data_IF_223970821805
#
_entry.id   IF_223970821805
#
_cell.length_a   1.000
_cell.length_b   1.000
_cell.length_c   1.000
_cell.angle_alpha   90.00
_cell.angle_beta   90.00
_cell.angle_gamma   90.00
#
_symmetry.space_group_name_H-M   'P 1'
#
loop_
_entity.id
_entity.type
_entity.pdbx_description
1 polymer ?
#
# COMPACT_ATOMS: atom_id res chain seq x y z
N UNK A 1 8.31 4.73 -11.17
CA UNK A 1 7.81 3.65 -9.81
C UNK A 1 8.54 2.64 -10.15
N UNK A 2 8.58 1.89 -10.31
CA UNK A 2 9.24 0.05 -10.51
C UNK A 2 10.63 0.37 -10.74
N UNK A 3 11.26 1.09 -11.39
CA UNK A 3 12.96 1.55 -11.73
C UNK A 3 13.28 2.35 -10.46
N UNK A 4 12.52 3.09 -9.84
CA UNK A 4 12.49 3.94 -9.22
C UNK A 4 12.76 3.31 -7.61
N UNK A 5 12.52 2.06 -7.50
CA UNK A 5 12.71 1.33 -6.49
C UNK A 5 11.39 1.18 -5.94
N UNK A 6 10.09 1.52 -6.27
CA UNK A 6 8.53 0.72 -5.57
C UNK A 6 8.59 -0.32 -5.46
N UNK A 7 8.03 -1.11 -4.98
CA UNK A 7 7.87 -2.80 -4.33
C UNK A 7 6.46 -3.07 -3.72
N UNK A 8 5.34 -1.92 -3.33
CA UNK A 8 4.14 -2.19 -2.83
C UNK A 8 2.64 -0.68 -3.66
N UNK A 9 2.09 -1.57 -4.39
CA UNK A 9 1.43 -1.01 -4.89
C UNK A 9 -0.03 -1.09 -4.29
N UNK A 10 -1.12 -0.04 -4.20
CA UNK A 10 -2.87 -0.30 -3.92
C UNK A 10 -2.92 -0.18 -5.56
N UNK A 11 -3.39 -1.16 -5.78
CA UNK A 11 -4.21 -1.48 -7.11
C UNK A 11 -6.23 -1.21 -6.54
N UNK A 12 -7.08 -0.12 -7.08
CA UNK A 12 -8.11 -0.01 -6.91
C UNK A 12 -8.68 0.03 -8.12
N UNK A 13 -9.76 -1.15 -8.28
CA UNK A 13 -10.14 -1.92 -9.78
C UNK A 13 -11.42 -1.99 -9.47
N UNK A 14 -12.22 -1.86 -10.88
CA UNK A 14 -13.66 -2.27 -10.58
C UNK A 14 -13.89 -2.44 -12.29
N UNK A 15 -14.84 -2.88 -12.77
CA UNK A 15 -15.46 -2.94 -13.81
C UNK A 15 -15.66 -2.14 -14.59
N UNK A 16 -14.84 -2.21 -15.99
CA UNK A 16 -15.16 -0.90 -16.97
C UNK A 16 -16.36 -0.53 -16.95
N UNK A 17 -16.95 0.56 -18.12
CA UNK A 17 -18.03 1.12 -18.40
C UNK A 17 -18.66 0.14 -19.05
N UNK A 18 -18.26 -1.00 -19.30
CA UNK A 18 -19.54 -2.08 -20.49
C UNK A 18 -19.32 -3.43 -19.64
N UNK A 19 -19.00 -3.29 -18.51
CA UNK A 19 -18.64 -4.47 -17.77
C UNK A 19 -18.15 -5.58 -18.48
N UNK A 20 -16.82 -5.58 -18.97
CA UNK A 20 -16.99 -7.05 -19.77
C UNK A 20 -14.85 -6.72 -19.28
N UNK A 21 -14.22 -5.85 -18.69
CA UNK A 21 -13.17 -6.22 -18.28
C UNK A 21 -12.41 -5.12 -16.95
N UNK A 22 -11.95 -5.58 -15.99
CA UNK A 22 -11.33 -5.08 -14.63
C UNK A 22 -10.44 -4.01 -15.49
N UNK A 23 -10.42 -2.71 -14.80
CA UNK A 23 -9.82 -1.48 -15.30
C UNK A 23 -9.69 -0.75 -13.85
N UNK A 24 -8.76 0.34 -13.75
CA UNK A 24 -8.23 1.06 -12.20
C UNK A 24 -9.64 2.00 -12.07
N UNK A 25 -9.43 2.47 -11.29
CA UNK A 25 -10.50 3.40 -10.73
C UNK A 25 -9.69 4.20 -9.70
N UNK A 26 -10.30 5.53 -9.42
CA UNK A 26 -9.89 6.10 -7.95
C UNK A 26 -11.14 6.91 -7.67
N UNK A 27 -12.28 6.28 -6.74
CA UNK A 27 -13.81 6.69 -6.50
C UNK A 27 -14.33 6.56 -8.12
N UNK A 28 -15.48 7.81 -8.47
CA UNK A 28 -15.59 8.31 -9.61
C UNK A 28 -14.72 8.34 -11.09
N UNK A 29 -13.49 8.36 -10.60
CA UNK A 29 -12.30 8.63 -11.73
C UNK A 29 -11.93 7.21 -12.46
N UNK A 30 -12.39 7.53 -13.88
CA UNK A 30 -11.26 6.31 -14.60
C UNK A 30 -10.22 6.76 -14.45
N UNK A 31 -9.05 5.91 -14.51
CA UNK A 31 -7.88 6.21 -14.61
C UNK A 31 -6.83 6.12 -15.99
N UNK A 32 -7.52 4.98 -16.45
CA UNK A 32 -7.38 4.25 -17.70
C UNK A 32 -8.32 3.65 -18.48
N UNK A 33 -8.34 4.06 -20.30
CA UNK A 33 -9.58 3.68 -21.14
C UNK A 33 -9.08 2.95 -21.54
N UNK A 34 -7.72 2.69 -21.38
CA UNK A 34 -6.75 1.10 -22.29
C UNK A 34 -6.04 0.58 -21.76
N UNK A 35 -5.86 0.41 -20.81
CA UNK A 35 -5.25 -0.22 -19.87
C UNK A 35 -6.10 -0.97 -18.54
N UNK A 36 -6.39 -2.22 -18.57
CA UNK A 36 -6.73 -3.54 -17.92
C UNK A 36 -6.16 -3.62 -16.93
N UNK A 37 -6.74 -4.64 -15.96
CA UNK A 37 -5.93 -5.08 -14.85
C UNK A 37 -5.01 -6.25 -15.49
N UNK A 38 -5.32 -6.82 -16.19
CA UNK A 38 -4.64 -8.05 -16.74
C UNK A 38 -3.27 -7.28 -18.15
N UNK A 39 -3.46 -6.07 -18.65
CA UNK A 39 -2.25 -5.66 -18.93
C UNK A 39 -1.29 -5.20 -18.03
N UNK A 40 -1.57 -4.75 -17.00
CA UNK A 40 -0.48 -3.91 -15.89
C UNK A 40 0.13 -5.08 -15.61
N UNK A 41 -0.86 -6.07 -15.10
CA UNK A 41 0.32 -7.47 -14.07
C UNK A 41 0.81 -7.91 -15.31
N UNK A 42 0.62 -8.20 -16.55
CA UNK A 42 1.67 -8.39 -17.46
C UNK A 42 2.98 -7.19 -17.59
N UNK A 43 2.87 -6.34 -17.29
CA UNK A 43 3.62 -5.32 -17.29
C UNK A 43 4.71 -5.83 -15.67
N UNK A 44 4.32 -6.01 -14.78
CA UNK A 44 4.51 -6.97 -13.69
C UNK A 44 5.40 -8.19 -14.16
N UNK A 45 4.68 -8.84 -14.63
CA UNK A 45 5.76 -9.93 -15.16
C UNK A 45 7.05 -9.63 -15.94
N UNK A 46 7.17 -8.75 -17.13
CA UNK A 46 7.70 -8.62 -17.38
C UNK A 46 8.92 -7.91 -16.87
N UNK A 47 8.58 -7.03 -16.06
CA UNK A 47 9.46 -6.76 -14.83
C UNK A 47 10.22 -7.22 -14.22
N UNK A 48 9.64 -8.44 -13.69
CA UNK A 48 10.58 -9.49 -12.90
C UNK A 48 11.08 -10.53 -13.71
N UNK A 49 10.78 -10.32 -15.01
CA UNK A 49 11.99 -11.12 -15.71
C UNK A 49 13.22 -10.65 -16.13
N UNK A 50 13.29 -9.39 -16.09
CA UNK A 50 14.32 -8.44 -15.95
C UNK A 50 14.87 -7.92 -14.64
N UNK A 51 13.94 -8.34 -13.79
CA UNK A 51 14.62 -8.13 -12.21
C UNK A 51 14.64 -9.11 -11.38
N UNK A 52 15.16 -10.04 -11.71
CA UNK A 52 14.59 -11.80 -11.32
C UNK A 52 14.89 -11.53 -9.04
N UNK A 53 15.97 -10.54 -9.05
CA UNK A 53 16.30 -10.34 -7.72
C UNK A 53 15.17 -9.66 -6.99
N UNK A 54 14.05 -9.38 -7.50
CA UNK A 54 13.38 -8.44 -6.87
C UNK A 54 11.99 -9.06 -6.65
N UNK A 55 10.89 -8.72 -5.50
CA UNK A 55 9.94 -8.79 -4.88
C UNK A 55 8.73 -7.91 -4.85
N UNK A 56 6.98 -7.72 -5.89
CA UNK A 56 6.41 -6.56 -5.48
C UNK A 56 5.13 -7.21 -4.95
N UNK A 57 4.78 -6.22 -4.21
CA UNK A 57 3.39 -6.38 -3.52
C UNK A 57 2.36 -5.88 -3.76
N UNK A 58 1.37 -6.54 -4.25
CA UNK A 58 0.48 -5.64 -5.21
C UNK A 58 -1.05 -6.04 -4.19
N UNK A 59 -1.30 -4.69 -3.25
CA UNK A 59 -3.01 -4.52 -2.89
C UNK A 59 -3.37 -4.11 -3.80
N UNK A 60 -4.95 -5.21 -3.78
CA UNK A 60 -6.14 -5.61 -4.30
C UNK A 60 -7.28 -4.83 -3.64
N UNK A 61 -7.80 -3.80 -4.23
CA UNK A 61 -8.84 -3.21 -3.48
C UNK A 61 -10.24 -3.36 -4.44
N UNK A 62 -11.36 -3.59 -4.39
CA UNK A 62 -12.66 -2.92 -5.02
C UNK A 62 -13.05 -1.61 -4.61
N UNK A 63 -12.61 -0.56 -5.92
CA UNK A 63 -13.21 0.47 -5.95
C UNK A 63 -14.82 0.31 -6.25
N UNK A 64 -15.50 0.90 -5.33
CA UNK A 64 -16.99 1.44 -5.29
C UNK A 64 -17.09 2.96 -5.70
N UNK A 65 -18.59 3.26 -6.12
CA UNK A 65 -18.99 4.61 -6.39
C UNK A 65 -18.17 5.06 -7.63
N UNK A 66 -17.62 3.82 -8.79
CA UNK A 66 -17.32 3.87 -10.16
C UNK A 66 -18.70 4.50 -10.69
N UNK A 67 -19.73 3.83 -10.96
CA UNK A 67 -20.71 3.85 -11.58
C UNK A 67 -22.18 3.65 -10.47
N UNK A 68 -23.05 4.22 -11.05
CA UNK A 68 -24.24 4.04 -10.19
C UNK A 68 -24.67 2.86 -9.75
N UNK A 69 -24.33 1.58 -10.86
CA UNK A 69 -24.71 0.37 -10.31
C UNK A 69 -23.59 -0.74 -9.96
N UNK A 70 -22.17 0.33 -9.98
CA UNK A 70 -20.93 -0.55 -9.17
C UNK A 70 -21.36 -1.62 -7.94
N UNK A 71 -20.95 -2.68 -7.93
CA UNK A 71 -20.98 -3.69 -7.27
C UNK A 71 -19.89 -4.40 -7.61
N UNK A 72 -18.98 -5.26 -6.20
CA UNK A 72 -18.45 -5.91 -6.31
C UNK A 72 -18.86 -7.29 -6.50
N UNK A 73 -20.16 -6.83 -8.00
CA UNK A 73 -20.26 -8.87 -8.51
C UNK A 73 -19.53 -10.09 -8.20
N UNK A 74 -20.32 -11.16 -8.60
CA UNK A 74 -19.52 -12.35 -8.93
C UNK A 74 -18.75 -11.72 -10.18
N UNK A 75 -18.96 -11.84 -10.95
CA UNK A 75 -18.51 -11.24 -12.44
C UNK A 75 -17.06 -10.65 -12.32
N UNK A 76 -17.35 -9.46 -11.17
CA UNK A 76 -15.81 -8.96 -10.86
C UNK A 76 -15.14 -9.89 -10.37
N UNK A 77 -15.68 -10.33 -9.58
CA UNK A 77 -14.88 -11.38 -8.59
C UNK A 77 -13.93 -12.44 -9.02
N UNK A 78 -15.10 -13.16 -9.87
CA UNK A 78 -14.33 -13.97 -11.26
C UNK A 78 -13.79 -13.56 -12.01
N UNK A 79 -13.57 -12.20 -12.89
CA UNK A 79 -12.56 -11.83 -14.01
C UNK A 79 -11.07 -11.62 -12.98
N UNK A 80 -11.07 -10.98 -11.62
CA UNK A 80 -10.10 -10.87 -10.73
C UNK A 80 -9.38 -12.34 -10.77
N UNK A 81 -10.45 -13.13 -10.36
CA UNK A 81 -9.41 -14.56 -10.03
C UNK A 81 -9.15 -14.93 -10.67
N UNK A 82 -9.40 -15.10 -12.49
CA UNK A 82 -9.07 -15.64 -13.43
C UNK A 82 -7.69 -14.66 -14.21
N UNK A 83 -7.21 -13.63 -13.74
CA UNK A 83 -6.38 -12.51 -13.69
C UNK A 83 -5.12 -13.05 -12.70
N UNK A 84 -6.11 -13.35 -12.03
CA UNK A 84 -4.58 -13.82 -10.78
C UNK A 84 -4.23 -15.23 -10.53
N UNK A 85 -5.29 -16.01 -11.14
CA UNK A 85 -4.84 -17.79 -11.24
C UNK A 85 -5.00 -18.18 -12.73
N UNK A 86 -4.59 -17.01 -13.63
CA UNK A 86 -4.33 -17.84 -15.23
C UNK A 86 -2.62 -18.48 -15.22
N UNK A 87 -2.41 -19.04 -16.39
CA UNK A 87 -1.39 -19.94 -16.63
C UNK A 87 -0.30 -19.41 -16.21
N UNK A 88 0.34 -18.11 -16.67
CA UNK A 88 1.26 -16.68 -16.86
C UNK A 88 1.07 -16.27 -15.02
N UNK A 89 -0.30 -15.72 -14.82
CA UNK A 89 -0.17 -15.55 -13.23
C UNK A 89 0.72 -16.55 -12.46
N UNK A 90 -0.14 -17.78 -12.21
CA UNK A 90 0.77 -19.07 -11.36
C UNK A 90 2.25 -18.91 -11.55
N UNK A 91 3.05 -18.57 -12.33
CA UNK A 91 4.41 -18.45 -12.51
C UNK A 91 5.18 -17.38 -11.73
N UNK A 92 4.34 -16.31 -11.56
CA UNK A 92 4.87 -15.28 -10.81
C UNK A 92 3.97 -14.50 -9.55
N UNK A 93 2.80 -15.19 -9.58
CA UNK A 93 2.03 -14.94 -8.20
C UNK A 93 2.62 -15.76 -7.06
N UNK A 94 2.45 -15.69 -6.19
CA UNK A 94 2.92 -16.41 -4.89
C UNK A 94 1.67 -17.21 -4.21
N UNK A 95 1.25 -18.55 -4.48
CA UNK A 95 0.35 -19.02 -4.08
C UNK A 95 0.08 -20.01 -2.68
N UNK A 96 1.00 -19.24 -1.73
CA UNK A 96 1.25 -19.23 -0.09
C UNK A 96 -0.06 -18.70 0.45
N UNK A 97 -0.48 -19.47 1.25
CA UNK A 97 -1.48 -18.93 2.34
C UNK A 97 -0.97 -18.42 3.44
N UNK A 98 -1.18 -17.25 3.73
CA UNK A 98 -0.70 -16.76 5.45
C UNK A 98 0.32 -16.67 5.99
N UNK A 99 1.16 -16.61 4.97
CA UNK A 99 2.92 -16.20 5.16
C UNK A 99 3.37 -15.48 3.98
N UNK A 100 4.43 -14.76 5.08
CA UNK A 100 4.79 -13.31 4.90
C UNK A 100 6.30 -14.06 3.82
N UNK A 101 6.89 -15.23 4.68
CA UNK A 101 8.21 -16.32 4.00
C UNK A 101 9.38 -15.00 4.00
N UNK A 102 10.21 -15.31 3.23
CA UNK A 102 11.70 -14.53 3.06
C UNK A 102 11.88 -13.92 1.79
N UNK A 103 12.80 -13.19 1.77
CA UNK A 103 13.23 -12.24 0.37
C UNK A 103 13.14 -13.55 -0.81
N UNK A 104 14.58 -14.55 0.21
CA UNK A 104 15.05 -15.42 -0.96
C UNK A 104 13.87 -16.27 -1.35
N UNK A 105 12.80 -16.65 -0.92
CA UNK A 105 11.74 -17.40 -1.56
C UNK A 105 10.85 -17.08 -2.45
N UNK A 106 10.96 -15.87 -2.11
CA UNK A 106 9.91 -14.91 -3.46
C UNK A 106 10.37 -13.88 -4.93
N UNK A 107 11.65 -14.19 -4.69
CA UNK A 107 12.61 -13.25 -5.55
C UNK A 107 11.69 -13.57 -6.97
N UNK A 108 11.91 -12.57 -8.06
CA UNK A 108 10.99 -12.55 -9.29
C UNK A 108 9.50 -13.07 -9.08
N UNK A 109 8.69 -12.62 -7.81
CA UNK A 109 7.14 -13.12 -7.18
C UNK A 109 6.41 -11.99 -7.43
N UNK A 110 5.40 -11.94 -7.03
CA UNK A 110 4.35 -11.02 -6.69
C UNK A 110 3.45 -11.42 -5.63
N UNK A 111 3.44 -10.69 -4.36
CA UNK A 111 2.84 -11.29 -3.08
C UNK A 111 1.63 -9.75 -3.26
N UNK A 112 0.32 -10.69 -2.73
CA UNK A 112 -0.77 -9.84 -2.80
C UNK A 112 -2.05 -10.18 -1.46
N UNK A 113 -2.57 -9.34 -1.43
CA UNK A 113 -3.14 -8.96 -0.40
C UNK A 113 -4.92 -10.02 -0.24
N UNK A 114 -5.03 -10.59 -0.97
CA UNK A 114 -7.12 -11.01 -1.50
C UNK A 114 -7.31 -11.70 -0.32
N UNK A 115 -8.64 -11.97 -0.13
CA UNK A 115 -9.18 -12.69 0.93
C UNK A 115 -9.53 -14.06 0.27
N UNK A 116 -10.03 -14.20 -0.79
CA UNK A 116 -10.23 -15.53 -1.80
C UNK A 116 -9.64 -16.58 -2.62
N UNK A 117 -8.34 -15.94 -2.23
CA UNK A 117 -7.78 -16.93 -3.11
C UNK A 117 -5.82 -16.53 -1.74
N UNK A 118 -4.65 -18.22 -2.53
CA UNK A 118 -3.91 -18.00 -1.47
C UNK A 118 -3.29 -16.84 -1.82
N UNK A 119 -3.15 -15.99 -0.38
CA UNK A 119 -2.08 -14.61 -0.02
C UNK A 119 -2.20 -14.20 1.22
N UNK A 120 -1.41 -12.98 1.20
CA UNK A 120 -1.63 -12.19 2.70
C UNK A 120 -3.63 -12.15 2.72
N UNK A 121 -4.15 -12.60 3.90
CA UNK A 121 -5.61 -12.53 3.89
C UNK A 121 -5.72 -11.10 4.52
N UNK A 122 -5.73 -9.96 4.20
CA UNK A 122 -6.61 -8.67 4.43
C UNK A 122 -8.17 -8.79 4.61
N UNK A 123 -9.03 -9.65 5.33
CA UNK A 123 -10.64 -9.41 5.78
C UNK A 123 -10.63 -7.98 5.61
N UNK A 124 -11.65 -7.50 4.60
CA UNK A 124 -12.01 -6.43 4.15
C UNK A 124 -13.27 -6.13 6.21
N UNK A 125 -13.68 -7.22 6.50
CA UNK A 125 -14.04 -6.97 7.64
C UNK A 125 -13.19 -6.16 9.08
N UNK A 126 -12.34 -6.57 8.89
CA UNK A 126 -11.44 -6.17 10.15
C UNK A 126 -10.14 -4.79 9.88
N UNK A 127 -10.67 -4.93 8.70
CA UNK A 127 -9.97 -3.31 8.24
C UNK A 127 -11.09 -2.03 8.53
N UNK A 128 -10.68 -1.37 9.53
CA UNK A 128 -11.42 -0.16 9.65
C UNK A 128 -11.14 0.91 9.40
N UNK A 129 -12.76 1.58 8.73
CA UNK A 129 -12.44 2.87 8.09
C UNK A 129 -11.81 3.92 8.58
N UNK A 130 -11.14 4.43 7.63
CA UNK A 130 -10.13 5.60 8.41
C UNK A 130 -9.42 5.61 9.63
N UNK A 131 -8.89 3.98 9.86
CA UNK A 131 -8.38 3.56 11.43
C UNK A 131 -6.88 3.75 11.44
N UNK A 132 -6.82 4.58 12.49
CA UNK A 132 -5.38 4.96 12.49
C UNK A 132 -4.16 3.77 13.49
N UNK A 133 -4.62 2.58 14.06
CA UNK A 133 -4.24 1.55 14.42
C UNK A 133 -5.21 0.07 14.20
N UNK A 134 -5.13 -0.27 13.05
CA UNK A 134 -5.74 -1.30 12.30
C UNK A 134 -4.79 -2.72 12.68
N UNK A 135 -5.64 -3.97 13.33
CA UNK A 135 -4.92 -4.90 13.65
C UNK A 135 -5.36 -5.91 12.73
N UNK A 136 -4.49 -6.94 11.88
CA UNK A 136 -5.23 -8.08 11.16
C UNK A 136 -4.59 -9.31 11.34
N UNK A 137 -5.00 -10.62 11.56
CA UNK A 137 -4.44 -11.47 11.52
C UNK A 137 -4.29 -12.21 10.60
N UNK A 138 -3.12 -12.06 10.16
CA UNK A 138 -2.59 -12.80 8.74
C UNK A 138 -2.73 -14.31 8.99
N UNK A 139 -2.27 -15.03 10.38
CA UNK A 139 -2.15 -16.56 10.40
C UNK A 139 -2.63 -16.86 11.77
N UNK A 140 -3.72 -17.38 12.46
CA UNK A 140 -4.04 -17.55 13.80
C UNK A 140 -2.95 -18.95 14.26
N UNK A 141 -2.20 -19.22 13.32
CA UNK A 141 -1.58 -21.21 13.73
C UNK A 141 -0.50 -19.94 14.33
N UNK A 142 0.70 -18.92 13.42
CA UNK A 142 1.61 -18.85 14.36
C UNK A 142 1.48 -17.56 14.79
N UNK A 143 0.29 -16.84 14.79
CA UNK A 143 0.04 -15.52 15.43
C UNK A 143 0.45 -14.52 14.82
N UNK A 144 0.89 -14.69 13.36
CA UNK A 144 1.47 -13.59 12.31
C UNK A 144 0.51 -12.58 12.45
N UNK A 145 1.04 -11.34 12.78
CA UNK A 145 -0.19 -9.97 12.45
C UNK A 145 0.42 -9.03 11.19
N UNK A 146 -0.39 -8.30 10.89
CA UNK A 146 -0.33 -7.34 10.21
C UNK A 146 -0.82 -6.00 11.33
N UNK A 147 0.00 -5.10 11.06
CA UNK A 147 -0.36 -3.47 11.48
C UNK A 147 -0.67 -2.78 10.47
N UNK A 148 -1.40 -1.72 10.77
CA UNK A 148 -1.77 -0.92 9.73
C UNK A 148 -2.46 0.15 10.18
N UNK A 149 -1.61 1.27 9.56
CA UNK A 149 -2.45 2.78 9.74
C UNK A 149 -2.78 3.33 8.51
N UNK A 150 -4.25 3.66 8.08
CA UNK A 150 -4.98 4.24 7.04
C UNK A 150 -6.14 5.05 7.46
N UNK A 151 -5.09 6.47 7.81
CA UNK A 151 -5.67 7.81 8.44
C UNK A 151 -5.54 8.86 7.08
N UNK A 152 -6.89 7.82 6.27
CA UNK A 152 -7.08 9.01 4.89
C UNK A 152 -7.81 9.83 4.98
N UNK A 153 -8.66 9.90 6.10
CA UNK A 153 -9.52 11.05 6.15
C UNK A 153 -9.17 11.81 7.10
N UNK A 154 -8.69 12.59 7.74
CA UNK A 154 -7.96 13.14 8.98
C UNK A 154 -9.50 13.95 9.37
N UNK A 155 -9.95 13.78 10.65
CA UNK A 155 -10.89 14.46 11.67
C UNK A 155 -10.14 15.13 12.14
N UNK A 156 -9.13 15.29 12.95
CA UNK A 156 -8.80 16.10 14.02
C UNK A 156 -7.93 17.35 13.24
N UNK A 157 -6.63 18.07 13.66
CA UNK A 157 -6.08 19.55 13.41
C UNK A 157 -5.00 19.13 12.22
N UNK A 158 -4.68 20.48 12.09
CA UNK A 158 -3.33 20.48 11.02
C UNK A 158 -2.68 19.11 11.67
N UNK A 159 -1.96 18.48 10.41
CA UNK A 159 -0.76 17.51 10.73
C UNK A 159 -1.35 16.44 11.34
N UNK A 160 -2.83 16.49 11.40
CA UNK A 160 -3.15 14.48 12.02
C UNK A 160 -2.58 13.87 11.03
N UNK A 161 -2.20 13.51 9.85
CA UNK A 161 -1.95 12.76 8.80
C UNK A 161 -0.41 12.34 9.30
N UNK A 162 0.54 13.28 9.25
CA UNK A 162 1.53 13.14 9.62
C UNK A 162 2.08 12.50 11.16
N UNK A 163 1.08 13.18 12.52
CA UNK A 163 1.08 12.72 13.60
C UNK A 163 0.82 10.83 13.73
N UNK A 164 0.03 10.50 12.82
CA UNK A 164 -0.62 9.04 12.69
C UNK A 164 0.44 8.48 11.79
N UNK A 165 1.03 8.45 10.67
CA UNK A 165 2.45 7.90 9.88
C UNK A 165 3.38 7.92 10.85
N UNK A 166 3.75 8.98 11.34
CA UNK A 166 4.98 8.77 12.46
C UNK A 166 4.93 7.97 13.42
N UNK A 167 3.54 8.08 14.67
CA UNK A 167 3.28 6.91 15.40
C UNK A 167 3.48 5.70 14.66
N UNK A 168 2.72 5.40 13.59
CA UNK A 168 3.14 3.64 13.26
C UNK A 168 4.32 3.58 12.90
N UNK A 169 5.77 4.64 12.11
CA UNK A 169 6.64 4.50 12.15
C UNK A 169 7.42 3.96 13.68
N UNK A 170 7.24 4.84 14.34
CA UNK A 170 7.82 4.62 16.01
C UNK A 170 7.12 2.89 16.42
N UNK A 171 5.81 2.89 16.25
CA UNK A 171 5.73 1.42 16.63
C UNK A 171 6.79 0.14 15.56
N UNK A 172 6.41 0.50 14.36
CA UNK A 172 7.50 -0.46 13.64
C UNK A 172 8.42 -0.65 14.48
N UNK A 173 9.50 0.59 14.12
CA UNK A 173 11.04 0.41 14.70
C UNK A 173 11.24 -0.38 16.07
N UNK A 174 10.10 0.02 16.88
CA UNK A 174 10.00 -0.27 18.25
C UNK A 174 9.98 -1.76 18.50
N UNK A 175 8.63 -2.33 17.70
CA UNK A 175 7.71 -3.73 18.02
C UNK A 175 8.86 -4.97 18.37
N UNK A 176 9.95 -5.07 17.90
CA UNK A 176 10.58 -6.62 18.26
C UNK A 176 11.44 -6.60 19.37
N UNK A 177 11.39 -5.28 19.82
CA UNK A 177 12.47 -5.20 21.02
C UNK A 177 11.04 -4.91 22.20
N UNK A 178 10.04 -4.43 22.06
CA UNK A 178 8.70 -5.18 23.28
C UNK A 178 8.21 -5.76 23.04
N UNK A 179 8.11 -6.58 22.54
CA UNK A 179 7.08 -8.04 22.30
C UNK A 179 8.00 -9.02 22.98
N UNK A 180 7.55 -9.62 23.78
CA UNK A 180 8.15 -11.21 23.72
C UNK A 180 7.55 -12.33 23.19
N UNK A 181 6.95 -11.84 21.81
CA UNK A 181 6.10 -13.02 21.34
C UNK A 181 7.08 -13.77 20.30
N UNK A 182 7.21 -15.04 20.39
CA UNK A 182 7.63 -15.77 19.36
C UNK A 182 7.16 -15.06 17.91
N UNK A 183 8.18 -14.89 16.65
CA UNK A 183 8.03 -14.37 15.33
C UNK A 183 7.77 -12.69 15.17
N UNK A 184 7.63 -11.95 16.73
CA UNK A 184 7.40 -10.31 16.39
C UNK A 184 8.21 -9.74 14.99
N UNK A 185 9.42 -10.28 15.23
CA UNK A 185 10.01 -9.43 14.11
C UNK A 185 9.51 -10.25 12.43
N UNK A 186 8.30 -11.00 12.34
CA UNK A 186 7.99 -11.40 11.43
C UNK A 186 6.60 -10.49 10.55
N UNK A 187 6.18 -9.83 11.60
CA UNK A 187 4.73 -8.81 12.06
C UNK A 187 4.66 -8.12 11.11
N UNK A 188 3.69 -7.81 9.95
CA UNK A 188 3.78 -6.41 8.87
C UNK A 188 3.28 -5.50 9.69
N UNK A 189 4.03 -4.28 8.94
CA UNK A 189 4.12 -3.16 9.41
C UNK A 189 3.23 -2.19 8.25
N UNK A 190 2.52 -1.50 7.80
CA UNK A 190 1.81 -1.10 6.41
C UNK A 190 1.14 0.29 6.96
N UNK A 191 1.86 1.76 6.32
CA UNK A 191 0.80 2.69 6.85
C UNK A 191 1.00 3.72 5.32
N UNK A 192 0.05 4.77 5.47
CA UNK A 192 -0.33 5.55 4.35
C UNK A 192 0.11 6.80 4.21
N UNK A 193 1.05 7.50 4.33
CA UNK A 193 1.32 8.84 4.46
C UNK A 193 0.54 9.80 3.76
N UNK A 194 -0.14 9.28 2.38
CA UNK A 194 -1.20 10.22 1.71
C UNK A 194 -2.52 10.23 2.46
N UNK A 195 -3.42 10.97 2.15
CA UNK A 195 -4.81 11.61 2.61
C UNK A 195 -5.24 12.83 2.14
N UNK A 196 -6.83 12.94 2.39
CA UNK A 196 -7.11 14.37 1.90
C UNK A 196 -8.29 14.43 2.89
N UNK A 197 -8.64 15.67 2.58
CA UNK A 197 -9.95 16.35 3.44
C UNK A 197 -10.89 17.18 2.39
N UNK A 198 -11.58 16.67 2.10
CA UNK A 198 -12.60 17.06 0.47
C UNK A 198 -13.29 17.93 1.39
N UNK A 199 -14.14 17.69 2.43
CA UNK A 199 -14.98 18.56 3.04
C UNK A 199 -14.59 19.80 3.66
N UNK A 200 -13.41 20.01 3.93
CA UNK A 200 -12.69 21.22 4.58
C UNK A 200 -13.18 22.17 3.54
N UNK A 201 -13.31 23.33 4.00
CA UNK A 201 -13.73 25.00 3.26
C UNK A 201 -12.16 25.96 4.11
N UNK A 202 -11.17 25.85 2.79
CA UNK A 202 -11.08 25.65 1.37
C UNK A 202 -11.16 24.06 1.30
N UNK A 203 -11.59 22.90 0.43
CA UNK A 203 -10.94 21.39 0.44
C UNK A 203 -9.72 21.31 0.13
N UNK A 204 -8.95 20.30 0.80
CA UNK A 204 -7.67 19.91 1.27
C UNK A 204 -7.45 18.37 0.15
N UNK A 205 -6.97 19.01 -0.90
CA UNK A 205 -6.32 17.69 -1.88
C UNK A 205 -5.26 17.10 -1.39
N UNK A 206 -5.28 16.21 -2.28
CA UNK A 206 -3.71 14.88 -1.83
C UNK A 206 -2.32 15.47 -1.73
N UNK A 207 -3.05 16.64 -3.52
CA UNK A 207 -1.64 16.88 -3.07
C UNK A 207 -0.63 18.31 -2.45
N UNK A 208 -1.96 19.02 -1.91
CA UNK A 208 -1.99 19.79 -0.67
C UNK A 208 -1.46 19.00 1.03
N UNK A 209 -2.00 18.06 0.77
CA UNK A 209 -2.09 16.89 1.95
C UNK A 209 -0.13 16.71 1.77
N UNK A 210 -0.22 16.19 0.65
CA UNK A 210 2.05 15.70 0.51
C UNK A 210 2.94 16.62 0.55
N UNK A 211 2.31 17.50 -0.17
CA UNK A 211 3.70 18.66 -0.87
C UNK A 211 3.39 19.27 -0.19
N UNK A 212 1.99 19.83 0.78
CA UNK A 212 1.95 21.40 0.98
C UNK A 212 1.94 22.51 0.11
N UNK A 213 1.42 23.31 0.58
CA UNK A 213 0.57 24.52 -0.04
C UNK A 213 1.12 26.20 0.03
N UNK A 214 1.52 26.32 1.48
CA UNK A 214 2.04 27.12 2.06
C UNK A 214 0.37 27.77 2.62
N UNK A 215 -0.79 27.40 2.92
CA UNK A 215 -1.61 28.11 3.54
C UNK A 215 -1.47 27.55 5.03
N UNK A 216 -2.37 27.77 5.88
CA UNK A 216 -2.76 27.71 7.77
C UNK A 216 -2.26 26.27 7.58
N UNK A 217 -2.77 25.18 6.63
CA UNK A 217 -3.17 23.93 7.05
C UNK A 217 -1.58 23.53 6.78
N UNK A 218 -0.96 24.20 5.98
CA UNK A 218 0.61 23.39 5.58
C UNK A 218 1.84 25.06 5.46
N UNK A 219 1.97 25.75 6.74
CA UNK A 219 2.73 26.59 6.75
C UNK A 219 4.34 26.21 6.87
N UNK A 220 4.72 26.90 5.76
CA UNK A 220 6.60 27.03 5.32
C UNK A 220 7.43 25.38 5.47
N UNK A 221 6.80 25.03 5.71
CA UNK A 221 6.96 23.36 6.45
C UNK A 221 7.29 22.14 5.49
N UNK A 222 6.30 22.57 4.08
CA UNK A 222 5.63 21.84 3.11
C UNK A 222 4.58 20.74 3.76
N UNK A 223 4.14 19.32 3.07
CA UNK A 223 3.34 18.35 3.58
C UNK A 223 3.87 17.40 3.50
N UNK A 224 3.22 16.08 4.05
CA UNK A 224 3.56 15.17 4.81
C UNK A 224 4.99 15.10 4.81
N UNK A 225 4.87 14.34 2.72
CA UNK A 225 6.28 14.34 2.58
C UNK A 225 7.44 14.53 2.58
N UNK A 226 7.11 16.45 3.19
CA UNK A 226 8.47 17.35 3.29
C UNK A 226 8.92 17.13 4.83
N UNK A 227 7.90 16.76 5.44
CA UNK A 227 7.80 17.09 7.05
C UNK A 227 8.40 14.83 7.31
N UNK A 228 8.38 14.08 6.67
CA UNK A 228 8.71 12.81 7.06
C UNK A 228 10.58 13.21 6.34
N UNK A 229 11.07 13.66 5.58
CA UNK A 229 12.32 13.26 5.61
C UNK A 229 13.15 13.68 6.90
N UNK A 230 13.26 14.68 7.30
CA UNK A 230 13.44 14.63 8.50
C UNK A 230 13.77 13.49 9.32
N UNK A 231 12.18 13.24 9.72
CA UNK A 231 11.94 12.11 10.66
C UNK A 231 12.38 10.75 10.03
N UNK A 232 12.53 10.44 8.93
CA UNK A 232 13.04 8.92 8.16
C UNK A 232 14.75 9.49 8.82
N UNK A 233 14.91 10.18 8.04
CA UNK A 233 16.91 10.79 8.93
C UNK A 233 17.53 9.95 10.46
N UNK A 234 16.32 10.84 11.27
CA UNK A 234 16.50 9.81 12.83
C UNK A 234 16.33 8.80 12.78
N UNK A 235 15.50 8.14 11.74
CA UNK A 235 15.07 6.55 11.89
C UNK A 235 15.96 5.76 11.36
N UNK A 236 17.13 6.06 11.12
CA UNK A 236 18.13 5.12 10.27
C UNK A 236 18.44 3.92 10.71
N UNK A 237 18.24 2.70 10.02
CA UNK A 237 18.70 1.64 10.81
C UNK A 237 17.55 0.64 11.38
N UNK A 238 16.11 1.23 11.00
CA UNK A 238 15.12 1.02 11.89
C UNK A 238 13.96 0.21 10.81
N UNK A 239 13.67 -0.70 11.52
CA UNK A 239 12.42 -1.17 10.72
C UNK A 239 11.31 -0.85 10.82
N UNK A 240 10.50 -0.15 9.29
CA UNK A 240 9.66 1.09 9.29
C UNK A 240 8.18 0.64 8.82
N UNK A 241 8.83 -1.12 7.90
CA UNK A 241 7.49 -1.52 7.15
C UNK A 241 7.56 -0.79 6.09
N UNK A 242 6.12 -1.37 5.37
CA UNK A 242 5.83 -0.72 4.31
C UNK A 242 4.98 1.10 4.54
N UNK A 243 5.85 1.78 3.61
CA UNK A 243 5.09 2.78 3.60
C UNK A 243 4.21 3.98 1.92
N UNK A 244 3.10 3.98 2.09
CA UNK A 244 2.47 4.51 1.01
C UNK A 244 2.65 6.08 0.91
N UNK A 245 3.26 6.51 -0.10
CA UNK A 245 3.10 7.44 -0.66
C UNK A 245 2.96 8.37 -1.95
N UNK A 246 1.55 9.51 -1.25
CA UNK A 246 1.50 10.03 -2.53
C UNK A 246 2.17 11.05 -2.83
N UNK A 247 2.79 10.94 -4.66
CA UNK A 247 3.58 12.16 -5.06
C UNK A 247 4.97 11.94 -4.50
N UNK A 248 4.94 10.67 -4.68
CA UNK A 248 6.54 9.86 -3.92
C UNK A 248 8.06 10.74 -4.43
N UNK A 249 7.88 11.42 -5.85
CA UNK A 249 8.88 12.02 -6.43
C UNK A 249 9.56 13.23 -5.85
N UNK A 250 8.02 14.07 -5.01
CA UNK A 250 8.70 15.42 -3.87
C UNK A 250 8.52 15.16 -2.52
N UNK A 251 9.33 15.48 -1.73
CA UNK A 251 10.34 16.13 -1.86
C UNK A 251 11.39 15.47 -2.77
N UNK A 252 12.54 15.61 -3.74
CA UNK A 252 13.24 14.39 -4.72
C UNK A 252 14.17 13.60 -3.57
N UNK A 253 14.51 14.19 -2.24
CA UNK A 253 15.26 13.29 -1.31
C UNK A 253 14.31 12.29 -0.72
N UNK A 254 12.89 11.97 -0.74
CA UNK A 254 12.13 11.53 -0.06
C UNK A 254 12.83 9.49 -0.16
N UNK A 255 12.59 9.31 -1.34
CA UNK A 255 12.47 7.78 -1.90
C UNK A 255 13.97 7.76 -1.56
N UNK A 256 15.07 8.28 -1.63
CA UNK A 256 16.01 7.87 -2.04
C UNK A 256 16.69 7.85 0.03
N UNK A 257 16.22 8.33 0.78
CA UNK A 257 16.39 8.87 2.29
C UNK A 257 15.18 7.31 2.85
N UNK A 258 14.44 7.06 2.33
CA UNK A 258 13.64 5.83 2.68
C UNK A 258 14.22 4.43 2.11
N UNK A 259 14.66 4.38 0.85
CA UNK A 259 15.08 3.62 0.35
C UNK A 259 17.11 3.40 1.42
N UNK A 260 17.26 4.13 1.46
CA UNK A 260 18.51 3.94 2.54
C UNK A 260 18.62 4.09 4.00
N UNK A 261 17.44 3.64 4.30
CA UNK A 261 17.09 3.87 5.86
C UNK A 261 17.84 2.24 6.45
N UNK A 262 18.18 1.14 5.78
CA UNK A 262 18.70 0.08 5.98
C UNK A 262 20.13 -0.54 5.28
N UNK A 263 21.12 -0.42 5.89
CA UNK A 263 22.33 -0.58 4.85
C UNK A 263 21.79 -1.91 4.09
N UNK A 264 22.62 -2.36 2.89
CA UNK A 264 22.43 -3.15 2.09
C UNK A 264 23.30 -4.43 2.77
N UNK A 265 22.45 -5.36 3.26
CA UNK A 265 22.91 -6.39 4.16
C UNK A 265 23.74 -7.16 2.80
N UNK A 266 25.10 -7.17 3.45
CA UNK A 266 26.53 -7.91 3.12
C UNK A 266 26.01 -9.40 2.88
#
# INVERSE_FOLDING_TARGET
MLDDGIRAFDLRYAYDVTNSSLVFWHGPALQSQTATVDDVMYGFYRWLDQHPSEVVFLSFQYQSSTTPYATNSQGVQSLLFDTLTSPAAKQYIQQTTGEIGTLGESRGQIRHTMPALPGLHFSPTDWTENGDNITLTLNASTGLTAYIEDYFLPQTSSHSTLNATSAHLHRAASHGIRDAKLHALDDLFWTFASSTKPPNIPPITPAMQALGNGSSATPGQGGVNHQLVPILREMRGQRLGIVMFDFYEEPGELLDVFLGLLPPEE
#
